data_IF_630346626320
#
_entry.id   IF_630346626320
#
_cell.length_a   1.000
_cell.length_b   1.000
_cell.length_c   1.000
_cell.angle_alpha   90.00
_cell.angle_beta   90.00
_cell.angle_gamma   90.00
#
_symmetry.space_group_name_H-M   'P 1'
#
loop_
_entity.id
_entity.type
_entity.pdbx_description
1 polymer ?
#
# COMPACT_ATOMS: atom_id res chain seq x y z
N UNK A 1 -29.25 26.91 -7.94
CA UNK A 1 -29.28 26.01 -7.28
C UNK A 1 -27.65 25.66 -7.28
N UNK A 2 -26.66 25.40 -6.04
CA UNK A 2 -25.74 25.58 -5.74
C UNK A 2 -25.72 23.65 -5.92
N UNK A 3 -24.68 23.09 -6.42
CA UNK A 3 -24.22 21.35 -6.41
C UNK A 3 -23.71 21.09 -5.00
N UNK A 4 -24.62 20.37 -4.15
CA UNK A 4 -24.34 19.88 -3.09
C UNK A 4 -23.55 18.93 -3.69
N UNK A 5 -22.25 18.74 -3.89
CA UNK A 5 -21.44 17.39 -3.92
C UNK A 5 -21.05 16.75 -2.81
N UNK A 6 -21.70 16.53 -2.49
CA UNK A 6 -21.51 14.64 -1.96
C UNK A 6 -21.20 13.25 -3.13
N UNK A 7 -20.05 12.83 -2.59
CA UNK A 7 -19.21 12.24 -3.72
C UNK A 7 -19.82 11.21 -4.55
N UNK A 8 -21.19 10.84 -4.24
CA UNK A 8 -21.70 9.85 -5.27
C UNK A 8 -22.75 10.16 -6.73
N UNK A 9 -23.10 10.85 -6.97
CA UNK A 9 -23.84 11.26 -7.99
C UNK A 9 -23.70 12.24 -9.15
N UNK A 10 -22.21 12.28 -9.39
CA UNK A 10 -21.78 13.35 -10.47
C UNK A 10 -21.58 12.39 -11.48
N UNK A 11 -22.65 11.15 -11.89
CA UNK A 11 -22.61 10.59 -13.44
C UNK A 11 -23.08 11.44 -14.32
N UNK A 12 -23.73 12.28 -14.06
CA UNK A 12 -24.51 12.65 -15.07
C UNK A 12 -24.32 14.19 -15.38
N UNK A 13 -23.28 14.93 -15.03
CA UNK A 13 -22.79 16.48 -15.32
C UNK A 13 -21.29 16.50 -16.41
N UNK A 14 -22.14 16.75 -17.92
CA UNK A 14 -20.85 16.69 -18.89
C UNK A 14 -19.75 17.89 -18.50
N UNK A 15 -20.21 18.81 -17.14
CA UNK A 15 -19.20 19.92 -17.18
C UNK A 15 -17.86 19.71 -15.85
N UNK A 16 -17.76 18.28 -15.45
CA UNK A 16 -16.69 18.25 -14.69
C UNK A 16 -15.57 18.11 -14.95
N UNK A 17 -14.28 18.35 -14.09
CA UNK A 17 -13.03 18.34 -15.32
C UNK A 17 -12.48 16.92 -14.59
N UNK A 18 -11.87 16.42 -15.93
CA UNK A 18 -11.55 14.99 -15.73
C UNK A 18 -10.25 15.13 -14.37
N UNK A 19 -9.17 16.20 -14.42
CA UNK A 19 -7.54 16.09 -14.78
C UNK A 19 -7.44 16.39 -13.23
N UNK A 20 -8.16 16.68 -12.52
CA UNK A 20 -8.34 16.59 -10.98
C UNK A 20 -8.63 15.13 -10.01
N UNK A 21 -9.09 14.54 -10.93
CA UNK A 21 -8.87 13.10 -10.16
C UNK A 21 -8.28 12.44 -10.12
N UNK A 22 -7.60 12.16 -11.57
CA UNK A 22 -6.26 11.73 -11.55
C UNK A 22 -5.17 11.41 -10.52
N UNK A 23 -4.70 12.86 -10.11
CA UNK A 23 -3.76 13.20 -8.86
C UNK A 23 -4.82 13.22 -7.38
N UNK A 24 -5.05 12.89 -7.35
CA UNK A 24 -6.18 12.88 -6.05
C UNK A 24 -6.39 11.28 -5.83
N UNK A 25 -6.83 10.44 -6.87
CA UNK A 25 -6.58 8.91 -6.59
C UNK A 25 -5.55 8.66 -6.56
N UNK A 26 -4.78 8.62 -7.21
CA UNK A 26 -2.69 8.32 -6.90
C UNK A 26 -2.66 8.94 -5.59
N UNK A 27 -3.22 9.77 -4.91
CA UNK A 27 -3.14 10.82 -3.23
C UNK A 27 -3.17 9.11 -2.81
N UNK A 28 -4.64 9.16 -2.95
CA UNK A 28 -5.63 8.01 -2.07
C UNK A 28 -5.21 7.10 -1.92
N UNK A 29 -4.49 6.41 -3.27
CA UNK A 29 -3.66 4.98 -3.44
C UNK A 29 -2.29 5.20 -1.85
N UNK A 30 -1.81 6.34 -2.48
CA UNK A 30 -0.49 6.37 -1.52
C UNK A 30 -0.94 6.37 0.02
N UNK A 31 -2.30 7.27 0.41
CA UNK A 31 -2.39 6.94 1.89
C UNK A 31 -2.95 5.50 2.21
N UNK A 32 -3.63 5.02 1.25
CA UNK A 32 -4.24 3.61 1.73
C UNK A 32 -3.06 2.85 2.14
N UNK A 33 -2.19 2.15 0.93
CA UNK A 33 -0.69 2.19 1.41
C UNK A 33 -0.03 2.66 2.51
N UNK A 34 -0.03 3.28 2.86
CA UNK A 34 0.74 3.84 3.84
C UNK A 34 -0.13 4.03 5.68
N UNK A 35 -1.63 3.54 5.34
CA UNK A 35 -2.49 3.22 6.45
C UNK A 35 -1.93 1.49 6.62
N UNK A 36 -1.87 1.07 5.24
CA UNK A 36 -1.68 -0.65 5.39
C UNK A 36 -0.47 -0.95 5.97
N UNK A 37 0.63 -0.22 5.80
CA UNK A 37 2.03 -0.33 5.89
C UNK A 37 1.88 0.13 8.04
N UNK A 38 1.11 0.94 8.41
CA UNK A 38 1.24 1.50 9.68
C UNK A 38 0.26 0.60 10.62
N UNK A 39 -0.74 -0.29 9.67
CA UNK A 39 -1.58 -1.37 10.08
C UNK A 39 -0.41 -2.52 10.52
N UNK A 40 -0.08 -3.08 9.30
CA UNK A 40 1.05 -3.73 9.83
C UNK A 40 2.39 -3.77 11.04
N UNK A 41 2.71 -2.25 11.07
CA UNK A 41 3.71 -2.12 11.71
C UNK A 41 3.18 -2.03 13.60
N UNK A 42 1.35 -2.21 13.51
CA UNK A 42 0.82 -1.93 14.41
C UNK A 42 0.60 -3.83 15.45
N UNK A 43 0.85 -4.93 14.01
CA UNK A 43 0.58 -6.25 14.27
C UNK A 43 1.80 -6.46 14.69
N UNK A 44 3.07 -6.05 14.54
CA UNK A 44 3.96 -6.67 15.72
C UNK A 44 4.26 -5.97 17.09
N UNK A 45 3.56 -5.21 17.43
CA UNK A 45 3.18 -5.13 19.06
C UNK A 45 2.81 -6.05 19.72
N UNK A 46 3.54 -6.69 20.82
CA UNK A 46 2.94 -7.41 21.99
C UNK A 46 1.40 -7.43 22.19
N UNK A 47 0.95 -6.60 22.39
CA UNK A 47 -0.39 -5.96 23.12
C UNK A 47 -1.10 -7.10 21.92
N UNK A 48 -0.72 -7.02 20.63
CA UNK A 48 -1.76 -7.48 19.17
C UNK A 48 -1.56 -8.76 19.65
N UNK A 49 -0.41 -9.39 19.16
CA UNK A 49 0.00 -10.49 19.81
C UNK A 49 -0.85 -11.87 20.71
N UNK A 50 -1.42 -11.20 21.77
CA UNK A 50 -2.10 -11.78 22.55
C UNK A 50 -3.45 -11.99 22.39
N UNK A 51 -4.14 -11.09 21.78
CA UNK A 51 -5.25 -11.44 20.87
C UNK A 51 -4.93 -12.60 19.41
N UNK A 52 -3.92 -12.04 18.73
CA UNK A 52 -4.28 -13.06 17.22
C UNK A 52 -3.64 -14.30 18.02
N UNK A 53 -3.14 -14.74 19.14
CA UNK A 53 -3.06 -15.85 19.97
C UNK A 53 -4.49 -16.62 20.14
N UNK A 54 -5.61 -15.93 20.28
CA UNK A 54 -7.27 -16.53 20.53
C UNK A 54 -7.75 -16.80 19.04
N UNK A 55 -6.92 -16.98 17.96
CA UNK A 55 -7.35 -17.09 16.89
C UNK A 55 -6.70 -18.23 16.42
N UNK A 56 -7.70 -19.84 15.68
CA UNK A 56 -7.38 -20.70 15.41
C UNK A 56 -6.72 -20.58 14.45
N UNK A 57 -5.29 -21.42 14.25
CA UNK A 57 -4.61 -21.24 13.03
C UNK A 57 -3.42 -20.61 13.00
N UNK A 58 -3.31 -19.94 13.87
CA UNK A 58 -1.62 -19.34 14.44
C UNK A 58 -0.50 -19.64 15.30
N UNK A 59 -1.22 -20.67 16.13
CA UNK A 59 -0.55 -21.41 17.09
C UNK A 59 -1.28 -22.87 17.44
N UNK A 60 -2.00 -23.30 16.51
CA UNK A 60 -2.60 -24.98 16.61
C UNK A 60 -1.68 -25.60 16.00
N UNK A 61 -0.46 -25.22 14.74
CA UNK A 61 0.29 -26.49 14.77
C UNK A 61 1.51 -26.77 15.33
N UNK A 62 1.65 -26.12 16.72
CA UNK A 62 2.27 -26.81 17.91
C UNK A 62 1.80 -28.16 18.47
N UNK A 63 0.57 -28.51 18.37
CA UNK A 63 -0.10 -30.04 18.88
C UNK A 63 0.37 -30.78 18.11
N UNK A 64 0.68 -31.23 17.31
CA UNK A 64 1.25 -32.36 16.56
C UNK A 64 2.57 -32.38 16.89
N UNK A 65 3.71 -32.05 17.59
CA UNK A 65 4.84 -31.76 18.10
C UNK A 65 4.88 -32.40 19.52
N UNK A 66 5.40 -34.10 19.78
CA UNK A 66 4.98 -34.42 20.75
C UNK A 66 6.55 -34.01 21.84
N UNK A 67 6.15 -32.81 22.55
CA UNK A 67 6.63 -32.73 24.24
C UNK A 67 5.60 -31.74 24.49
N UNK A 68 5.35 -31.77 26.36
CA UNK A 68 4.45 -31.11 26.52
C UNK A 68 5.31 -29.54 27.27
N UNK A 69 4.62 -28.52 27.07
CA UNK A 69 4.65 -27.39 27.57
C UNK A 69 5.76 -26.71 27.77
N UNK A 70 6.73 -25.92 27.23
CA UNK A 70 7.99 -25.21 27.00
C UNK A 70 8.58 -24.39 26.05
N UNK A 71 8.95 -25.18 25.06
CA UNK A 71 9.61 -24.78 23.87
C UNK A 71 8.64 -24.51 22.69
N UNK A 72 7.36 -24.86 22.41
CA UNK A 72 6.39 -24.66 21.53
C UNK A 72 5.39 -22.95 21.84
N UNK A 73 5.22 -22.66 23.14
CA UNK A 73 5.21 -21.41 23.54
C UNK A 73 5.84 -20.64 23.07
N UNK A 74 6.64 -20.25 23.72
CA UNK A 74 7.98 -19.28 23.26
C UNK A 74 8.37 -19.29 21.69
N UNK A 75 8.45 -20.24 20.88
CA UNK A 75 7.75 -19.80 19.40
C UNK A 75 7.04 -19.59 18.86
N UNK A 76 5.90 -19.76 19.42
CA UNK A 76 4.27 -19.12 18.97
C UNK A 76 4.62 -17.63 19.05
N UNK A 77 4.92 -17.30 20.21
CA UNK A 77 5.01 -15.28 20.67
C UNK A 77 5.25 -14.72 19.67
N UNK A 78 7.23 -15.14 19.60
CA UNK A 78 8.13 -14.48 18.56
C UNK A 78 7.47 -14.67 16.88
N UNK A 79 6.80 -15.58 16.57
CA UNK A 79 6.39 -15.91 15.31
C UNK A 79 4.51 -15.45 15.23
N UNK A 80 3.77 -15.05 15.86
CA UNK A 80 2.49 -14.41 15.73
C UNK A 80 2.31 -13.29 14.85
N UNK A 81 3.30 -12.30 15.30
CA UNK A 81 2.96 -11.01 14.58
C UNK A 81 3.64 -11.15 13.26
N UNK A 82 4.49 -12.16 12.77
CA UNK A 82 5.31 -11.94 12.02
C UNK A 82 3.92 -12.78 10.93
N UNK A 83 3.81 -13.66 11.14
CA UNK A 83 2.47 -14.54 10.32
C UNK A 83 1.25 -13.17 10.12
N UNK A 84 0.68 -12.35 11.08
CA UNK A 84 0.03 -11.78 10.96
C UNK A 84 0.27 -10.15 9.74
N UNK A 85 1.48 -10.36 9.86
CA UNK A 85 2.02 -8.89 8.90
C UNK A 85 2.46 -9.59 7.52
N UNK A 86 2.32 -10.94 7.19
CA UNK A 86 1.95 -11.95 6.05
C UNK A 86 0.82 -11.83 5.66
N UNK A 87 -0.24 -12.28 6.18
CA UNK A 87 -1.53 -11.75 5.84
C UNK A 87 -1.71 -10.46 5.39
N UNK A 88 -1.58 -9.37 6.37
CA UNK A 88 -1.70 -8.47 5.57
C UNK A 88 -1.37 -7.75 3.99
N UNK A 89 -0.23 -7.97 4.49
CA UNK A 89 0.64 -7.66 2.88
C UNK A 89 0.47 -8.42 2.15
N UNK A 90 0.13 -9.45 1.97
CA UNK A 90 -0.81 -10.70 1.12
C UNK A 90 -1.71 -9.90 0.56
N UNK A 91 -3.33 -9.16 1.60
CA UNK A 91 -4.12 -8.66 1.40
C UNK A 91 -4.06 -7.31 0.41
N UNK A 92 -3.17 -6.92 0.73
CA UNK A 92 -3.25 -5.15 0.04
C UNK A 92 -1.94 -5.57 -1.32
N UNK A 93 -1.66 -6.78 -1.34
CA UNK A 93 -0.61 -6.63 -2.46
C UNK A 93 -1.85 -7.58 -3.46
N UNK A 94 -2.77 -8.61 -2.92
CA UNK A 94 -3.51 -8.82 -3.54
C UNK A 94 -4.59 -7.85 -4.38
N UNK A 95 -5.00 -6.95 -3.00
CA UNK A 95 -5.75 -5.84 -3.55
C UNK A 95 -5.26 -4.53 -5.29
N UNK A 96 -3.60 -4.28 -4.78
CA UNK A 96 -3.29 -3.45 -6.05
C UNK A 96 -2.77 -4.10 -7.19
N UNK A 97 -2.67 -5.40 -7.07
CA UNK A 97 -2.55 -6.51 -8.56
C UNK A 97 -3.22 -6.81 -9.21
N UNK A 98 -4.52 -6.50 -8.37
CA UNK A 98 -5.77 -6.85 -8.97
C UNK A 98 -6.12 -5.95 -9.59
N UNK A 99 -6.10 -4.61 -9.17
CA UNK A 99 -5.86 -3.31 -9.75
C UNK A 99 -5.42 -3.01 -11.27
N UNK A 100 -4.04 -3.68 -10.66
CA UNK A 100 -2.93 -3.73 -11.66
C UNK A 100 -3.35 -4.19 -13.03
N UNK A 101 -3.99 -5.50 -12.76
CA UNK A 101 -4.75 -6.38 -13.87
C UNK A 101 -5.49 -5.60 -14.56
N UNK A 102 -6.17 -5.19 -13.75
CA UNK A 102 -8.04 -4.46 -14.39
C UNK A 102 -7.26 -3.27 -15.49
N UNK A 103 -6.58 -2.81 -14.90
CA UNK A 103 -5.95 -1.16 -15.93
C UNK A 103 -4.83 -1.83 -17.01
N UNK A 104 -4.78 -3.09 -17.45
CA UNK A 104 -4.03 -3.13 -18.15
C UNK A 104 -4.70 -2.59 -19.90
N UNK A 105 -4.19 -2.47 -20.65
CA UNK A 105 -4.54 -1.70 -21.71
C UNK A 105 -5.35 -0.40 -22.23
N UNK A 106 -5.46 -0.44 -21.15
CA UNK A 106 -6.89 1.08 -20.68
C UNK A 106 -5.88 2.26 -21.94
N UNK A 107 -6.35 2.73 -22.57
CA UNK A 107 -5.86 3.73 -23.40
C UNK A 107 -6.45 5.18 -23.30
N UNK A 108 -7.34 5.13 -22.90
CA UNK A 108 -8.43 6.12 -22.85
C UNK A 108 -9.10 6.60 -21.69
N UNK A 109 -9.59 7.69 -20.87
CA UNK A 109 -10.24 7.94 -19.90
C UNK A 109 -11.49 7.78 -19.88
N UNK A 110 -12.26 7.15 -20.70
CA UNK A 110 -13.56 7.37 -21.21
C UNK A 110 -13.57 5.31 -21.15
N UNK A 111 -12.99 4.39 -20.92
CA UNK A 111 -12.99 3.30 -20.51
C UNK A 111 -13.78 3.31 -19.44
N UNK A 112 -14.92 2.10 -19.69
CA UNK A 112 -15.53 2.20 -18.12
C UNK A 112 -14.65 1.76 -16.97
N UNK A 113 -13.95 0.85 -17.00
CA UNK A 113 -12.63 0.40 -16.39
C UNK A 113 -12.08 1.69 -15.68
N UNK A 114 -11.49 3.14 -16.37
CA UNK A 114 -11.00 4.39 -15.82
C UNK A 114 -11.74 4.84 -14.79
N UNK A 115 -13.70 5.20 -14.89
CA UNK A 115 -13.87 5.21 -14.36
C UNK A 115 -14.38 4.67 -13.05
N UNK A 116 -13.98 2.78 -12.86
CA UNK A 116 -13.82 1.92 -11.52
C UNK A 116 -12.82 2.67 -10.91
N UNK A 117 -11.29 3.13 -11.73
CA UNK A 117 -10.66 3.55 -10.76
C UNK A 117 -10.38 4.71 -10.30
N UNK A 118 -10.93 5.67 -11.00
CA UNK A 118 -11.08 7.20 -10.44
C UNK A 118 -11.95 7.40 -9.24
N UNK A 119 -13.08 6.24 -9.37
CA UNK A 119 -14.67 6.20 -8.57
C UNK A 119 -14.33 5.21 -7.55
N UNK A 120 -16.11 5.01 -6.55
CA UNK A 120 -16.77 3.96 -6.35
C UNK A 120 -15.31 3.69 -4.65
N UNK A 121 -14.94 4.76 -4.12
CA UNK A 121 -13.91 4.39 -3.31
C UNK A 121 -14.91 3.30 -1.84
N UNK A 122 -16.19 3.84 -1.55
CA UNK A 122 -16.40 3.07 -0.82
C UNK A 122 -16.54 1.50 -1.09
N UNK A 123 -16.68 0.73 -1.83
CA UNK A 123 -16.92 -0.60 -2.66
C UNK A 123 -15.59 -0.78 -2.30
N UNK A 124 -14.45 -0.28 -3.05
CA UNK A 124 -13.12 -0.20 -3.03
C UNK A 124 -12.86 -0.85 -1.46
N UNK A 125 -12.85 0.37 -0.62
CA UNK A 125 -12.59 0.08 1.22
C UNK A 125 -12.74 -1.33 1.48
N UNK A 126 -14.45 -1.42 0.94
CA UNK A 126 -15.06 -2.22 1.47
C UNK A 126 -14.35 -3.63 1.25
N UNK A 127 -13.64 -3.96 -0.17
CA UNK A 127 -13.25 -5.08 -0.69
C UNK A 127 -12.15 -5.17 -0.51
N UNK A 128 -11.21 -4.17 -0.01
CA UNK A 128 -9.62 -4.26 0.59
C UNK A 128 -9.64 -4.63 1.44
N UNK A 129 -10.62 -4.29 3.00
CA UNK A 129 -10.82 -4.93 3.86
C UNK A 129 -11.35 -6.36 4.40
N UNK A 130 -11.98 -6.73 3.01
CA UNK A 130 -13.00 -7.97 2.96
C UNK A 130 -11.32 -8.83 2.55
N UNK A 131 -10.55 -8.94 1.27
CA UNK A 131 -9.87 -9.81 1.32
C UNK A 131 -8.56 -9.64 2.52
N UNK A 132 -8.03 -8.64 3.11
CA UNK A 132 -7.41 -8.47 4.31
C UNK A 132 -7.96 -9.33 5.28
N UNK A 133 -9.48 -9.29 5.38
CA UNK A 133 -9.42 -10.43 6.62
C UNK A 133 -9.61 -11.83 6.29
N UNK A 134 -10.35 -12.14 5.11
CA UNK A 134 -10.27 -13.52 4.20
C UNK A 134 -9.04 -14.24 4.02
N UNK A 135 -7.87 -13.50 4.35
CA UNK A 135 -6.08 -13.80 4.42
C UNK A 135 -5.98 -14.25 5.43
N UNK A 136 -6.52 -14.11 6.52
CA UNK A 136 -6.53 -15.00 8.23
C UNK A 136 -6.76 -15.61 7.92
N UNK A 137 -7.86 -16.46 7.16
CA UNK A 137 -8.48 -17.61 7.47
C UNK A 137 -7.25 -18.57 6.64
N UNK A 138 -6.42 -17.99 5.81
CA UNK A 138 -5.44 -19.17 5.28
C UNK A 138 -4.07 -19.35 6.18
N UNK A 139 -3.81 -21.38 5.82
CA UNK A 139 -3.51 -21.97 7.06
C UNK A 139 -2.07 -21.66 6.62
N UNK A 140 -0.93 -21.99 7.94
CA UNK A 140 0.11 -21.06 7.57
C UNK A 140 0.70 -22.17 6.51
N UNK A 141 0.63 -23.59 6.45
CA UNK A 141 1.43 -24.28 5.59
C UNK A 141 2.43 -23.66 4.65
N UNK A 142 2.65 -24.09 3.63
CA UNK A 142 3.55 -23.50 2.37
C UNK A 142 3.14 -21.85 1.93
N UNK A 143 2.46 -21.16 3.08
CA UNK A 143 2.00 -19.98 2.52
C UNK A 143 3.10 -18.85 2.84
N UNK A 144 3.73 -19.02 4.10
CA UNK A 144 4.91 -18.59 4.95
C UNK A 144 5.47 -18.25 4.05
N UNK A 145 6.60 -19.45 3.50
CA UNK A 145 7.18 -19.29 2.67
C UNK A 145 7.48 -18.79 1.57
N UNK A 146 6.40 -19.20 0.62
CA UNK A 146 5.94 -18.84 -0.62
C UNK A 146 6.03 -16.94 -0.70
N UNK A 147 5.08 -16.76 0.42
CA UNK A 147 5.16 -15.31 0.48
C UNK A 147 6.98 -14.56 0.71
N UNK A 148 7.48 -15.27 1.58
CA UNK A 148 8.91 -14.25 1.91
C UNK A 148 9.68 -14.30 0.34
N UNK A 149 9.51 -15.48 -0.45
CA UNK A 149 10.49 -15.53 -1.59
C UNK A 149 9.63 -14.64 -3.09
N UNK A 150 8.54 -14.32 -2.74
CA UNK A 150 7.50 -13.45 -3.54
C UNK A 150 7.94 -11.88 -3.12
N UNK A 151 7.77 -11.58 -1.55
CA UNK A 151 8.19 -10.55 -0.98
C UNK A 151 9.65 -9.83 -1.60
N UNK A 152 10.46 -10.80 -1.28
CA UNK A 152 11.76 -10.43 -1.14
C UNK A 152 12.18 -10.10 -2.77
N UNK A 153 11.70 -10.71 -3.39
CA UNK A 153 12.10 -10.53 -5.01
C UNK A 153 11.25 -9.09 -5.37
N UNK A 154 10.15 -8.59 -4.34
CA UNK A 154 9.23 -7.56 -4.52
C UNK A 154 10.11 -6.57 -3.98
N UNK A 155 10.66 -6.92 -3.30
CA UNK A 155 11.62 -5.96 -2.19
C UNK A 155 12.99 -5.11 -3.21
N UNK A 156 13.50 -6.22 -3.76
CA UNK A 156 14.87 -5.81 -4.38
C UNK A 156 13.85 -5.06 -6.00
N UNK A 157 13.04 -5.33 -6.30
CA UNK A 157 12.38 -4.84 -7.57
C UNK A 157 12.46 -3.04 -6.79
N UNK A 158 11.46 -3.26 -6.16
CA UNK A 158 11.16 -1.47 -5.12
C UNK A 158 12.09 -1.12 -4.86
N UNK A 159 13.36 -1.78 -4.49
CA UNK A 159 14.56 -0.59 -4.06
C UNK A 159 15.01 0.20 -5.20
N UNK A 160 15.31 -0.64 -6.53
CA UNK A 160 15.88 -0.37 -7.62
C UNK A 160 14.80 0.96 -8.46
N UNK A 161 13.55 0.48 -8.15
CA UNK A 161 12.96 1.75 -8.59
C UNK A 161 12.99 3.06 -7.60
N UNK A 162 13.06 2.97 -6.64
CA UNK A 162 13.11 4.16 -5.51
C UNK A 162 14.84 4.84 -5.80
N UNK A 163 15.63 4.12 -5.97
CA UNK A 163 16.96 4.60 -6.24
C UNK A 163 16.88 5.27 -7.68
N UNK A 164 16.19 4.79 -8.80
CA UNK A 164 15.86 5.68 -9.72
C UNK A 164 15.22 7.02 -9.62
N UNK A 165 13.90 6.96 -9.21
CA UNK A 165 13.30 8.08 -8.46
C UNK A 165 14.02 9.04 -7.57
N UNK A 166 14.84 8.69 -6.95
CA UNK A 166 15.76 9.59 -6.24
C UNK A 166 16.67 9.87 -6.54
N UNK A 167 17.59 9.36 -8.08
CA UNK A 167 18.34 9.96 -8.63
C UNK A 167 17.56 11.24 -9.62
N UNK A 168 17.02 10.74 -10.29
CA UNK A 168 15.69 11.95 -10.91
C UNK A 168 15.48 12.96 -10.57
N UNK A 169 14.77 12.70 -8.97
CA UNK A 169 14.53 14.04 -8.16
C UNK A 169 15.54 14.87 -7.67
N UNK A 170 17.06 14.11 -7.35
CA UNK A 170 17.97 15.20 -7.24
C UNK A 170 18.76 15.85 -8.40
N UNK A 171 18.54 15.40 -9.31
CA UNK A 171 18.94 16.11 -10.74
C UNK A 171 17.86 17.36 -11.13
N UNK A 172 16.34 16.66 -11.07
CA UNK A 172 15.40 18.00 -11.01
C UNK A 172 15.64 19.11 -9.97
N UNK A 173 15.86 18.67 -9.02
CA UNK A 173 16.19 19.28 -7.63
C UNK A 173 17.30 20.35 -7.88
N UNK A 174 18.53 19.93 -7.95
CA UNK A 174 19.61 20.38 -8.41
C UNK A 174 19.52 21.48 -10.10
N UNK A 175 18.40 21.33 -11.29
CA UNK A 175 18.51 22.15 -11.77
C UNK A 175 17.58 23.35 -11.73
N UNK A 176 16.83 22.87 -11.14
CA UNK A 176 15.46 24.33 -10.22
C UNK A 176 16.71 25.07 -9.18
N UNK A 177 17.09 24.80 -8.52
CA UNK A 177 18.34 25.31 -7.66
C UNK A 177 19.46 26.36 -8.40
N UNK A 178 19.85 25.78 -9.88
CA UNK A 178 20.78 26.00 -10.35
C UNK A 178 19.86 27.46 -11.59
N UNK A 179 18.89 27.03 -11.72
CA UNK A 179 18.12 28.39 -12.11
C UNK A 179 17.60 29.31 -11.49
N UNK A 180 16.95 29.14 -10.71
CA UNK A 180 17.36 30.10 -9.63
C UNK A 180 18.27 31.21 -9.50
N UNK A 181 19.63 30.50 -9.02
CA UNK A 181 20.45 31.31 -8.92
C UNK A 181 21.11 32.18 -10.17
N UNK A 182 20.49 31.71 -11.39
CA UNK A 182 20.88 32.14 -12.77
C UNK A 182 20.05 33.43 -13.07
N UNK A 183 18.49 32.86 -12.96
CA UNK A 183 17.21 34.20 -12.48
C UNK A 183 17.20 34.92 -11.68
N UNK A 184 18.12 34.67 -10.59
CA UNK A 184 17.89 35.43 -9.43
C UNK A 184 18.57 36.31 -9.56
N UNK A 185 19.34 36.70 -10.64
CA UNK A 185 20.49 37.81 -11.09
C UNK A 185 19.71 38.89 -11.02
N UNK A 186 19.23 39.51 -10.08
CA UNK A 186 18.83 41.28 -10.10
C UNK A 186 19.23 41.54 -8.52
N UNK A 187 20.52 41.83 -8.86
CA UNK A 187 20.86 42.73 -7.57
C UNK A 187 22.07 42.70 -6.55
N UNK A 188 21.70 40.87 -5.66
CA UNK A 188 22.37 40.92 -4.30
C UNK A 188 23.82 40.26 -4.26
N UNK A 189 24.18 40.00 -5.30
CA UNK A 189 25.54 39.23 -4.96
C UNK A 189 26.82 39.25 -5.59
N UNK A 190 26.68 40.91 -6.81
CA UNK A 190 28.22 41.63 -7.18
C UNK A 190 28.37 42.74 -6.67
N UNK A 191 28.11 43.00 -5.08
CA UNK A 191 28.90 44.24 -4.14
C UNK A 191 29.59 42.88 -3.48
N UNK A 192 30.18 42.32 -4.03
CA UNK A 192 31.74 41.53 -3.22
C UNK A 192 32.51 41.33 -3.18
N UNK A 193 33.71 42.70 -4.49
CA UNK A 193 35.24 42.51 -5.19
C UNK A 193 35.16 44.10 -5.10
#
# INVERSE_FOLDING_TARGET
>A
LPCLCSSATCLLCSCCPSTRNSTVTRIIYAFILLLGTIVACIMLSPGVDQQLKRIPGFCEDGAGSSIPGMQADVNCEMFVGYKAVYRICFGMSMWFLGFSILMINIKNSRDPRAAIHNGFWFFKCAALVAVTVGAFYIPDGPFTYTWFVVGSGGAFCFILIQLVLLVDFAHSWNESWVEKMETGSSRCWYTGQ
#
